data_IF_299392421564
#
_entry.id   IF_299392421564
#
_cell.length_a   1.000
_cell.length_b   1.000
_cell.length_c   1.000
_cell.angle_alpha   90.00
_cell.angle_beta   90.00
_cell.angle_gamma   90.00
#
_symmetry.space_group_name_H-M   'P 1'
#
loop_
_entity.id
_entity.type
_entity.pdbx_description
1 polymer ?
#
# COMPACT_ATOMS: atom_id res chain seq x y z
N UNK A 1 -35.68 -41.16 -61.32
CA UNK A 1 -36.27 -40.30 -60.65
C UNK A 1 -36.01 -40.19 -58.80
N UNK A 2 -35.57 -39.60 -58.99
CA UNK A 2 -34.40 -39.16 -57.83
C UNK A 2 -34.87 -38.44 -56.37
N UNK A 3 -35.93 -38.94 -55.40
CA UNK A 3 -36.57 -38.24 -54.46
C UNK A 3 -35.50 -37.77 -53.85
N UNK A 4 -34.89 -36.35 -53.11
CA UNK A 4 -34.07 -35.62 -52.43
C UNK A 4 -34.70 -35.56 -51.45
N UNK A 5 -34.54 -36.29 -50.37
CA UNK A 5 -35.41 -36.16 -48.65
C UNK A 5 -34.82 -34.73 -48.34
N UNK A 6 -35.34 -33.65 -48.33
CA UNK A 6 -35.09 -32.83 -47.58
C UNK A 6 -34.48 -32.88 -46.25
N UNK A 7 -33.78 -33.14 -45.35
CA UNK A 7 -33.56 -33.38 -43.76
C UNK A 7 -33.44 -32.10 -43.56
N UNK A 8 -35.13 -31.56 -42.96
CA UNK A 8 -34.91 -30.55 -41.88
C UNK A 8 -34.11 -30.87 -40.91
N UNK A 9 -33.12 -29.92 -41.07
CA UNK A 9 -32.43 -30.06 -39.19
C UNK A 9 -32.86 -29.08 -38.53
N UNK A 10 -33.99 -29.55 -37.52
CA UNK A 10 -34.37 -29.18 -36.51
C UNK A 10 -33.39 -28.45 -35.24
N UNK A 11 -32.96 -27.28 -35.69
CA UNK A 11 -32.14 -26.61 -34.75
C UNK A 11 -32.39 -27.06 -33.29
N UNK A 12 -31.57 -27.09 -32.00
CA UNK A 12 -32.12 -27.26 -30.77
C UNK A 12 -32.62 -25.86 -30.42
N UNK A 13 -34.05 -25.61 -29.79
CA UNK A 13 -34.93 -24.63 -29.04
C UNK A 13 -33.60 -24.01 -28.30
N UNK A 14 -32.41 -23.70 -27.99
CA UNK A 14 -32.14 -23.01 -26.94
C UNK A 14 -32.84 -22.02 -26.24
N UNK A 15 -33.72 -22.77 -24.85
CA UNK A 15 -34.59 -22.46 -23.61
C UNK A 15 -33.23 -22.33 -23.31
N UNK A 16 -33.12 -20.83 -22.94
CA UNK A 16 -31.59 -20.61 -21.60
C UNK A 16 -31.95 -18.74 -21.46
N UNK A 17 -33.05 -18.78 -20.84
CA UNK A 17 -32.89 -17.43 -19.67
C UNK A 17 -31.29 -17.39 -19.30
N UNK A 18 -30.57 -17.07 -20.09
CA UNK A 18 -29.34 -17.24 -19.89
C UNK A 18 -29.06 -15.95 -19.65
N UNK A 19 -29.77 -14.99 -18.32
CA UNK A 19 -29.14 -13.88 -18.04
C UNK A 19 -28.38 -13.77 -18.46
N UNK A 20 -27.60 -13.16 -18.99
CA UNK A 20 -26.57 -12.30 -19.19
C UNK A 20 -26.31 -11.16 -18.03
N UNK A 21 -25.87 -12.27 -17.43
CA UNK A 21 -24.69 -11.07 -16.47
C UNK A 21 -23.95 -10.53 -17.12
N UNK A 22 -23.88 -9.53 -17.21
CA UNK A 22 -22.68 -8.21 -17.64
C UNK A 22 -21.57 -9.24 -16.58
N UNK A 23 -21.31 -9.98 -16.96
CA UNK A 23 -19.65 -10.17 -16.34
C UNK A 23 -18.88 -9.03 -16.79
N UNK A 24 -19.06 -7.91 -16.44
CA UNK A 24 -18.02 -7.41 -16.37
C UNK A 24 -16.61 -7.38 -16.30
N UNK A 25 -16.21 -7.71 -17.59
CA UNK A 25 -14.66 -8.27 -17.51
C UNK A 25 -13.98 -7.34 -16.54
N UNK A 26 -12.99 -7.40 -15.78
CA UNK A 26 -12.12 -6.32 -15.36
C UNK A 26 -11.93 -5.29 -16.52
N UNK A 27 -11.91 -4.31 -16.50
CA UNK A 27 -11.25 -3.41 -17.22
C UNK A 27 -9.37 -3.52 -16.89
N UNK A 28 -8.91 -4.48 -17.42
CA UNK A 28 -7.41 -4.43 -17.05
C UNK A 28 -6.89 -3.49 -18.30
N UNK A 29 -5.87 -2.83 -17.83
CA UNK A 29 -4.91 -2.10 -18.49
C UNK A 29 -3.08 -3.02 -18.36
N UNK A 30 -2.96 -3.19 -19.33
CA UNK A 30 -1.88 -3.63 -19.33
C UNK A 30 -1.09 -2.44 -20.04
N UNK A 31 0.64 -2.65 -19.21
CA UNK A 31 1.51 -1.79 -20.02
C UNK A 31 2.74 -2.86 -20.47
N UNK A 32 2.75 -3.01 -21.97
CA UNK A 32 3.76 -4.22 -22.18
C UNK A 32 4.76 -3.63 -21.97
N UNK A 33 5.96 -4.74 -22.13
CA UNK A 33 7.27 -5.18 -21.51
C UNK A 33 8.06 -4.24 -22.38
N UNK A 34 7.89 -3.93 -23.67
CA UNK A 34 9.12 -2.47 -24.25
C UNK A 34 8.63 -1.33 -23.91
N UNK A 35 7.32 -0.78 -23.52
CA UNK A 35 6.86 0.37 -23.32
C UNK A 35 7.23 1.25 -22.05
N UNK A 36 7.41 2.48 -22.30
CA UNK A 36 8.23 3.39 -21.40
C UNK A 36 7.17 4.52 -21.15
N UNK A 37 6.70 4.67 -19.68
CA UNK A 37 5.50 5.79 -19.44
C UNK A 37 6.21 6.61 -18.88
N UNK A 38 5.85 7.60 -18.78
CA UNK A 38 5.95 8.49 -17.86
C UNK A 38 4.96 9.92 -17.40
N UNK A 39 4.09 9.89 -16.27
CA UNK A 39 3.26 11.11 -15.92
C UNK A 39 2.35 10.26 -14.63
N UNK A 40 1.06 10.58 -14.99
CA UNK A 40 0.30 10.01 -13.89
C UNK A 40 -0.62 9.56 -14.63
N UNK A 41 -1.33 7.77 -14.15
CA UNK A 41 -1.54 7.01 -14.36
C UNK A 41 -2.88 6.64 -13.54
N UNK A 42 -3.91 6.54 -13.84
CA UNK A 42 -5.12 6.43 -13.10
C UNK A 42 -5.74 5.31 -13.81
N UNK A 43 -6.18 3.85 -12.87
CA UNK A 43 -6.52 2.51 -13.36
C UNK A 43 -8.13 2.76 -12.46
N UNK A 44 -8.81 2.84 -13.10
CA UNK A 44 -9.92 2.53 -12.47
C UNK A 44 -10.24 0.51 -12.42
N UNK A 45 -10.19 -0.28 -11.66
CA UNK A 45 -10.14 -1.49 -11.91
C UNK A 45 -8.33 -2.58 -12.07
N UNK A 46 -8.15 -3.56 -12.50
CA UNK A 46 -7.10 -3.81 -12.09
C UNK A 46 -6.03 -3.63 -13.35
N UNK A 47 -5.01 -3.30 -12.99
CA UNK A 47 -3.37 -3.20 -13.79
C UNK A 47 -2.30 -4.01 -13.78
N UNK A 48 -1.70 -4.13 -14.77
CA UNK A 48 -0.81 -5.50 -15.00
C UNK A 48 -0.05 -3.85 -15.54
N UNK A 49 1.22 -3.94 -15.00
CA UNK A 49 2.55 -3.16 -15.46
C UNK A 49 3.94 -4.01 -16.00
N UNK A 50 4.25 -4.21 -16.76
CA UNK A 50 5.55 -5.16 -17.65
C UNK A 50 6.55 -4.66 -17.93
N UNK A 51 6.37 -2.94 -18.60
CA UNK A 51 7.49 -2.33 -18.49
C UNK A 51 8.52 -1.27 -18.14
N UNK A 52 8.73 -0.12 -17.98
CA UNK A 52 8.98 0.77 -17.65
C UNK A 52 8.22 2.32 -17.49
N UNK A 53 8.23 2.21 -16.11
CA UNK A 53 7.23 3.29 -15.28
C UNK A 53 7.73 4.73 -14.30
N UNK A 54 7.51 5.79 -14.31
CA UNK A 54 8.34 6.48 -13.88
C UNK A 54 7.00 7.53 -13.72
N UNK A 55 6.64 7.86 -12.28
CA UNK A 55 5.32 9.00 -11.87
C UNK A 55 4.65 8.53 -11.18
N UNK A 56 3.86 8.35 -11.24
CA UNK A 56 2.50 8.29 -10.22
C UNK A 56 1.17 7.44 -10.60
N UNK A 57 0.94 6.20 -10.18
CA UNK A 57 -0.05 4.96 -10.66
C UNK A 57 -1.02 4.88 -9.31
N UNK A 58 -2.30 5.51 -9.61
CA UNK A 58 -3.50 5.50 -8.92
C UNK A 58 -4.29 4.13 -9.71
N UNK A 59 -4.42 3.31 -8.78
CA UNK A 59 -5.31 1.93 -9.30
C UNK A 59 -6.40 1.75 -8.11
N UNK A 60 -7.68 1.63 -8.48
CA UNK A 60 -8.93 1.01 -7.27
C UNK A 60 -9.23 -0.17 -7.29
N UNK A 61 -8.48 -0.73 -8.00
CA UNK A 61 -8.02 -2.29 -8.08
C UNK A 61 -6.97 -3.16 -7.42
N UNK A 62 -6.54 -4.15 -8.32
CA UNK A 62 -5.41 -5.07 -8.26
C UNK A 62 -4.31 -4.60 -9.23
N UNK A 63 -2.84 -4.19 -9.00
CA UNK A 63 -1.95 -3.69 -9.41
C UNK A 63 -1.16 -5.31 -9.79
N UNK A 64 -0.97 -5.60 -10.45
CA UNK A 64 0.31 -6.67 -10.66
C UNK A 64 1.60 -5.58 -11.29
N UNK A 65 2.61 -6.23 -10.95
CA UNK A 65 3.90 -5.75 -11.37
C UNK A 65 4.61 -6.72 -11.79
N UNK A 66 4.84 -6.87 -13.29
CA UNK A 66 5.75 -8.23 -13.52
C UNK A 66 7.31 -7.92 -13.54
N UNK A 67 7.65 -9.46 -13.53
CA UNK A 67 8.95 -9.58 -13.26
C UNK A 67 10.34 -8.96 -13.75
N UNK A 68 9.90 -8.35 -14.74
CA UNK A 68 11.12 -7.48 -15.98
C UNK A 68 10.44 -5.91 -15.88
N UNK A 69 9.14 -5.53 -14.73
CA UNK A 69 8.91 -4.45 -15.09
C UNK A 69 9.57 -3.57 -13.73
N UNK A 70 10.57 -2.55 -14.81
CA UNK A 70 11.02 -1.25 -13.92
C UNK A 70 10.36 0.00 -13.64
N UNK A 71 9.55 0.05 -12.05
CA UNK A 71 8.79 0.96 -11.88
C UNK A 71 9.38 1.99 -10.89
N UNK A 72 9.54 3.08 -10.89
CA UNK A 72 9.85 4.72 -10.25
C UNK A 72 9.12 4.95 -10.19
N UNK A 73 8.09 4.92 -9.11
CA UNK A 73 7.06 5.86 -9.09
C UNK A 73 6.04 5.94 -7.59
N UNK A 74 5.45 6.66 -7.48
CA UNK A 74 4.25 6.63 -6.05
C UNK A 74 2.91 5.86 -6.71
N UNK A 75 3.13 4.40 -6.18
CA UNK A 75 2.06 3.77 -6.21
C UNK A 75 0.57 3.55 -5.33
N UNK A 76 -0.38 4.05 -5.72
CA UNK A 76 -1.61 3.82 -4.45
C UNK A 76 -2.13 2.88 -5.48
N UNK A 77 -3.09 2.09 -4.92
CA UNK A 77 -3.51 0.41 -5.34
C UNK A 77 -4.30 -0.10 -3.57
N UNK A 78 -5.45 -0.41 -4.13
CA UNK A 78 -6.16 -1.48 -3.18
C UNK A 78 -5.36 -2.91 -2.79
N UNK A 79 -5.04 -3.34 -4.04
CA UNK A 79 -4.05 -4.40 -3.77
C UNK A 79 -2.78 -4.48 -4.74
N UNK A 80 -1.45 -4.76 -4.14
CA UNK A 80 -0.42 -4.90 -5.03
C UNK A 80 0.24 -6.38 -5.55
N UNK A 81 0.76 -6.59 -6.52
CA UNK A 81 1.47 -7.73 -6.58
C UNK A 81 2.79 -7.43 -7.23
N UNK A 82 4.09 -7.26 -6.61
CA UNK A 82 5.07 -6.46 -7.05
C UNK A 82 6.00 -8.28 -7.05
N UNK A 83 6.47 -8.31 -8.65
CA UNK A 83 7.47 -9.23 -9.41
C UNK A 83 8.75 -9.06 -10.09
N UNK A 84 8.71 -7.73 -9.93
CA UNK A 84 9.50 -6.92 -10.88
C UNK A 84 10.10 -5.83 -9.37
N UNK A 85 11.16 -4.91 -10.36
CA UNK A 85 11.80 -4.03 -9.35
C UNK A 85 10.95 -2.78 -8.81
N UNK A 86 10.78 -2.63 -8.25
CA UNK A 86 9.81 -1.16 -7.68
C UNK A 86 10.94 0.33 -6.68
N UNK A 87 10.83 1.23 -6.96
CA UNK A 87 11.13 2.20 -6.45
C UNK A 87 10.22 3.26 -6.17
N UNK A 88 10.24 3.59 -4.84
CA UNK A 88 9.47 4.90 -4.51
C UNK A 88 8.38 4.53 -3.76
N UNK A 89 7.20 5.53 -3.08
CA UNK A 89 6.17 5.41 -2.25
C UNK A 89 4.94 4.26 -2.66
N UNK A 90 5.28 3.02 -1.58
CA UNK A 90 3.83 2.31 -2.45
C UNK A 90 3.20 2.42 -1.52
N UNK A 91 1.64 2.49 -1.35
CA UNK A 91 0.69 2.68 -0.49
C UNK A 91 -0.67 1.37 -0.99
N UNK A 92 -0.81 0.46 -0.63
CA UNK A 92 -1.55 -0.51 -0.55
C UNK A 92 -2.72 -0.52 0.45
N UNK A 93 -3.72 -0.19 0.05
CA UNK A 93 -4.57 -0.11 1.20
C UNK A 93 -5.19 -1.43 1.81
N UNK A 94 -5.07 -2.47 1.28
CA UNK A 94 -6.35 -3.77 1.80
C UNK A 94 -4.56 -4.48 1.79
N UNK A 95 -3.98 -4.85 0.82
CA UNK A 95 -2.68 -6.06 0.66
C UNK A 95 -1.57 -5.63 -0.07
N UNK A 96 -0.55 -6.00 0.17
CA UNK A 96 0.74 -6.03 -0.58
C UNK A 96 1.31 -7.08 -0.64
N UNK A 97 1.68 -7.54 -1.54
CA UNK A 97 2.73 -9.15 -1.74
C UNK A 97 3.64 -8.78 -2.90
N UNK A 98 5.04 -9.29 -2.43
CA UNK A 98 6.23 -9.43 -2.77
C UNK A 98 6.59 -10.74 -3.05
N UNK A 99 6.14 -11.00 -4.90
CA UNK A 99 6.94 -12.53 -5.19
C UNK A 99 8.39 -12.86 -5.09
N UNK A 100 8.31 -13.76 -5.30
CA UNK A 100 10.25 -14.50 -5.23
C UNK A 100 10.96 -13.26 -6.18
N UNK A 101 10.83 -13.23 -7.21
CA UNK A 101 11.62 -11.79 -8.03
C UNK A 101 11.36 -10.84 -7.55
N UNK A 102 11.10 -10.18 -6.47
CA UNK A 102 10.02 -9.05 -6.26
C UNK A 102 11.20 -7.90 -6.08
N UNK A 103 11.54 -6.63 -5.83
CA UNK A 103 12.58 -6.09 -5.12
C UNK A 103 11.40 -4.51 -4.71
N UNK A 104 11.55 -4.50 -3.59
CA UNK A 104 10.80 -3.00 -3.39
C UNK A 104 11.88 -2.10 -2.57
N UNK A 105 12.10 -0.78 -3.63
CA UNK A 105 12.89 -0.40 -2.84
C UNK A 105 12.47 1.16 -2.14
N UNK A 106 12.37 1.52 -1.24
CA UNK A 106 11.42 2.78 -0.49
C UNK A 106 10.71 3.00 0.83
N UNK A 107 9.47 3.23 0.56
CA UNK A 107 8.60 3.18 1.61
C UNK A 107 7.32 2.55 1.46
N UNK A 108 6.74 1.71 2.23
CA UNK A 108 5.72 1.00 2.16
C UNK A 108 4.44 1.16 2.89
N UNK A 109 3.06 1.45 2.57
CA UNK A 109 2.25 1.23 3.96
C UNK A 109 1.16 0.64 3.39
N UNK A 110 1.07 0.41 4.06
CA UNK A 110 -0.15 -1.44 3.74
C UNK A 110 -0.98 -2.19 4.76
N UNK A 111 -2.07 -2.10 4.57
CA UNK A 111 -2.84 -3.02 5.34
C UNK A 111 -2.50 -4.45 5.72
N UNK A 112 -2.04 -5.43 4.61
CA UNK A 112 -1.24 -6.22 5.23
C UNK A 112 -0.19 -6.68 4.31
N UNK A 113 1.13 -7.02 4.79
CA UNK A 113 2.04 -7.71 3.61
C UNK A 113 2.47 -8.93 3.96
N UNK A 114 2.46 -9.35 2.70
CA UNK A 114 3.17 -10.82 2.25
C UNK A 114 4.44 -10.64 1.36
N UNK A 115 5.04 -11.61 1.98
CA UNK A 115 6.58 -11.70 1.07
C UNK A 115 6.87 -13.19 0.85
N UNK A 116 7.01 -13.54 -0.35
CA UNK A 116 7.15 -14.50 -0.64
C UNK A 116 8.97 -15.11 -0.65
N UNK A 117 9.57 -16.56 -0.46
CA UNK A 117 11.05 -16.35 -0.61
C UNK A 117 11.39 -16.06 -1.20
N UNK A 118 12.48 -15.18 -1.37
CA UNK A 118 13.36 -14.95 -2.19
C UNK A 118 13.15 -13.02 -3.08
N UNK A 119 11.81 -12.60 -1.98
CA UNK A 119 11.59 -11.26 -2.02
C UNK A 119 11.92 -10.67 -1.17
N UNK A 120 12.44 -9.56 -2.11
CA UNK A 120 13.19 -8.32 -1.13
C UNK A 120 13.02 -6.93 -0.95
N UNK A 121 12.90 -6.32 0.55
CA UNK A 121 12.52 -5.19 0.53
C UNK A 121 13.70 -4.37 1.26
N UNK A 122 13.79 -3.16 0.85
CA UNK A 122 14.82 -2.24 0.93
C UNK A 122 13.93 -0.98 1.39
N UNK A 123 13.86 -0.73 2.73
CA UNK A 123 13.03 0.87 3.25
C UNK A 123 12.36 0.52 4.64
N UNK A 124 11.55 1.25 4.67
CA UNK A 124 10.33 1.09 5.91
C UNK A 124 9.09 1.09 5.25
N UNK A 125 8.67 -0.24 6.07
CA UNK A 125 7.57 -0.49 6.31
C UNK A 125 6.85 -0.17 7.14
N UNK A 126 5.07 0.12 7.07
CA UNK A 126 4.39 0.66 7.69
C UNK A 126 2.93 -0.03 7.88
N UNK A 127 2.99 -0.78 8.28
CA UNK A 127 1.37 -2.27 8.79
C UNK A 127 0.66 -1.45 9.27
N UNK A 128 -1.15 -0.95 8.91
CA UNK A 128 -1.84 -0.26 9.17
C UNK A 128 -2.59 -1.50 9.16
N UNK A 129 -3.35 -2.34 9.87
CA UNK A 129 -4.42 -3.96 9.87
C UNK A 129 -5.89 -2.97 9.89
N UNK A 130 -6.31 -1.78 10.61
CA UNK A 130 -7.16 -1.38 10.78
C UNK A 130 -7.93 -0.34 9.16
N UNK A 131 -6.64 -0.48 7.94
CA UNK A 131 -6.49 0.40 7.17
C UNK A 131 -5.97 2.03 7.42
N UNK A 132 -5.54 2.27 6.27
CA UNK A 132 -4.78 3.50 5.61
C UNK A 132 -5.39 5.08 5.64
N UNK A 133 -5.15 5.65 6.56
CA UNK A 133 -6.20 7.17 6.94
C UNK A 133 -5.86 8.12 5.75
N UNK A 134 -7.03 7.92 5.16
CA UNK A 134 -6.85 8.80 3.77
C UNK A 134 -6.57 10.57 3.80
N UNK A 135 -5.12 10.44 4.75
CA UNK A 135 -4.88 12.16 4.75
C UNK A 135 -3.57 11.97 5.17
N UNK A 136 -2.89 13.57 5.13
CA UNK A 136 -1.59 13.72 5.26
C UNK A 136 -1.14 13.27 6.46
N UNK A 137 -0.80 12.27 6.89
CA UNK A 137 -0.47 12.37 8.58
C UNK A 137 0.69 13.30 8.78
N UNK A 138 -0.05 13.93 9.34
CA UNK A 138 0.95 14.58 10.84
C UNK A 138 1.45 13.36 11.31
N UNK A 139 2.67 13.42 11.10
CA UNK A 139 3.19 12.79 12.15
C UNK A 139 3.33 13.22 13.38
N UNK A 140 2.48 12.93 14.54
CA UNK A 140 2.29 12.83 15.95
C UNK A 140 3.03 12.21 16.19
N UNK A 141 4.80 11.72 16.25
CA UNK A 141 5.64 11.54 17.14
C UNK A 141 5.27 11.53 18.20
N UNK A 142 4.26 11.24 18.69
CA UNK A 142 4.02 11.16 20.05
C UNK A 142 5.42 10.06 20.67
N UNK A 143 6.56 10.74 21.21
CA UNK A 143 7.54 10.30 21.89
C UNK A 143 6.95 9.81 23.06
N UNK A 144 7.36 8.49 23.19
CA UNK A 144 7.12 7.85 24.66
C UNK A 144 7.51 9.09 25.92
N UNK A 145 6.84 9.67 26.63
CA UNK A 145 6.89 10.61 27.36
C UNK A 145 7.28 9.51 28.37
N UNK A 146 8.57 9.42 28.96
CA UNK A 146 9.30 8.68 29.52
C UNK A 146 8.22 8.78 31.09
N UNK A 147 7.95 8.44 32.00
CA UNK A 147 7.15 7.99 32.58
C UNK A 147 7.55 8.47 33.69
N UNK A 148 7.47 9.70 34.05
CA UNK A 148 8.27 10.25 35.57
C UNK A 148 7.34 9.48 36.64
N UNK A 149 8.07 8.51 37.04
CA UNK A 149 8.22 8.18 38.42
C UNK A 149 8.13 9.57 39.46
N UNK A 150 6.77 9.64 39.83
CA UNK A 150 6.42 10.75 40.76
C UNK A 150 6.70 9.69 41.79
N UNK A 151 8.07 10.17 42.11
CA UNK A 151 8.65 10.00 43.12
C UNK A 151 8.28 10.95 44.29
N UNK A 152 7.04 10.06 44.93
CA UNK A 152 6.32 11.29 46.13
C UNK A 152 7.46 10.58 46.95
N UNK A 153 8.10 12.39 47.03
CA UNK A 153 9.08 12.44 48.21
C UNK A 153 7.83 13.09 49.98
N UNK A 154 7.61 12.19 49.99
CA UNK A 154 6.99 13.00 51.30
C UNK A 154 7.67 13.48 52.26
N UNK A 155 7.33 14.65 52.53
CA UNK A 155 8.10 15.23 54.11
C UNK A 155 9.75 15.48 54.05
N UNK A 156 10.00 16.79 53.53
CA UNK A 156 10.54 17.41 54.34
C UNK A 156 10.38 18.92 54.40
N UNK A 157 10.40 18.79 56.03
CA UNK A 157 10.13 20.10 56.53
C UNK A 157 11.39 21.32 56.38
N UNK A 158 10.54 22.42 55.43
CA UNK A 158 11.40 23.31 55.28
C UNK A 158 12.43 23.43 56.35
N UNK A 159 13.69 24.02 56.60
CA UNK A 159 14.07 24.56 57.65
C UNK A 159 14.24 25.94 57.52
N UNK A 160 13.33 26.94 57.85
CA UNK A 160 13.97 28.33 57.42
C UNK A 160 14.45 28.58 58.50
N UNK A 161 15.76 28.68 58.01
CA UNK A 161 16.77 29.20 58.50
C UNK A 161 16.95 30.74 58.69
N UNK A 162 16.37 31.09 59.91
CA UNK A 162 16.54 32.68 59.43
C UNK A 162 17.98 33.12 59.52
N UNK A 163 18.42 33.65 58.38
CA UNK A 163 19.72 33.98 58.08
C UNK A 163 19.44 35.38 58.90
N UNK A 164 19.97 35.43 60.20
CA UNK A 164 20.54 36.75 61.09
C UNK A 164 21.62 37.05 60.40
N UNK A 165 21.42 38.53 59.89
CA UNK A 165 22.43 39.70 60.19
C UNK A 165 23.34 39.75 60.80
N UNK A 166 24.07 39.49 60.76
CA UNK A 166 25.46 39.42 61.70
C UNK A 166 26.03 40.40 60.95
N UNK A 167 25.91 41.56 60.94
CA UNK A 167 26.74 43.00 60.61
C UNK A 167 27.58 43.18 62.06
N UNK A 168 28.12 43.24 62.41
CA UNK A 168 28.81 43.02 64.04
C UNK A 168 30.03 44.52 62.77
N UNK A 169 29.71 45.58 63.87
CA UNK A 169 30.53 46.94 63.47
C UNK A 169 32.57 46.15 63.96
N UNK A 170 33.16 46.54 63.20
CA UNK A 170 34.40 46.92 64.13
C UNK A 170 35.15 48.47 63.30
N UNK A 171 35.59 49.24 63.94
CA UNK A 171 35.96 50.30 63.42
C UNK A 171 36.98 50.36 63.05
#
# INVERSE_FOLDING_TARGET
MTDIGLETIEAPAVNGDRELRSVEAPITTVIAKEDSLTGRLQIRGNGSVMGTFSGRIECDGELLIGPEAHVEADLKANKVTIAGFVKGNVIAMTRLKIANTGRLEGDARVGALVVLEGGVHHGVIRVHPEGIPDGPETSIVESPRPAAHAAVVSGMPNPIGKVRKFWGEFF
#
